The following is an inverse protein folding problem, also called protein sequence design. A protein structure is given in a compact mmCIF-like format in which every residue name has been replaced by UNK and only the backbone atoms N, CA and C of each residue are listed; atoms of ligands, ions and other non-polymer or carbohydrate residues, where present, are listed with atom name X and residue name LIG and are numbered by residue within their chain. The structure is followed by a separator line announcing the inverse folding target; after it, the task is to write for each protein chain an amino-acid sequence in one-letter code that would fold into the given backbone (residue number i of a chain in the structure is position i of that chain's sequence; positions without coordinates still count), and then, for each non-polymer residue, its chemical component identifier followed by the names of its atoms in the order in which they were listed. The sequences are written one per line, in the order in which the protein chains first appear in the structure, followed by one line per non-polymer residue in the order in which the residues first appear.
data_IF_694376222586
#
_entry.id   IF_694376222586
#
_cell.length_a   1.000
_cell.length_b   1.000
_cell.length_c   1.000
_cell.angle_alpha   90.00
_cell.angle_beta   90.00
_cell.angle_gamma   90.00
#
_symmetry.space_group_name_H-M   'P 1'
#
loop_
_entity.id
_entity.type
_entity.pdbx_description
1 polymer ?
#
# COMPACT_ATOMS: atom_id res chain seq x y z
N UNK A 1 -20.85 1.83 -0.99
CA UNK A 1 -19.80 1.12 -1.09
C UNK A 1 -19.21 0.64 0.02
N UNK A 2 -18.27 0.95 0.16
CA UNK A 2 -16.76 0.63 1.23
C UNK A 2 -17.34 -0.16 1.95
N UNK A 3 -18.22 0.50 3.02
CA UNK A 3 -18.74 -0.38 3.91
C UNK A 3 -19.09 -1.73 3.63
N UNK A 4 -19.75 -1.60 2.49
CA UNK A 4 -20.87 -2.71 1.98
C UNK A 4 -19.89 -3.60 1.40
N UNK A 5 -18.98 -3.27 0.67
CA UNK A 5 -17.53 -4.41 0.38
C UNK A 5 -16.88 -5.08 1.33
N UNK A 6 -16.46 -4.00 2.53
CA UNK A 6 -16.25 -4.35 3.40
C UNK A 6 -16.51 -5.46 4.40
N UNK A 7 -18.17 -5.72 4.63
CA UNK A 7 -18.44 -6.05 5.35
C UNK A 7 -19.33 -7.64 4.61
N UNK A 8 -19.19 -7.51 3.52
CA UNK A 8 -19.65 -8.64 2.42
C UNK A 8 -18.16 -9.64 3.02
N UNK A 9 -16.95 -9.26 2.91
CA UNK A 9 -15.75 -10.37 3.14
C UNK A 9 -15.77 -10.29 4.71
N UNK A 10 -15.44 -9.30 4.77
CA UNK A 10 -14.99 -9.37 6.66
C UNK A 10 -16.25 -10.00 7.65
N UNK A 11 -16.11 -10.83 8.83
CA UNK A 11 -16.47 -11.18 8.96
C UNK A 11 -15.96 -10.66 11.01
N UNK A 12 -16.93 -11.31 11.93
CA UNK A 12 -16.25 -10.32 13.26
C UNK A 12 -14.80 -10.59 13.65
N UNK A 13 -14.82 -12.39 13.29
CA UNK A 13 -13.39 -12.86 13.74
C UNK A 13 -12.11 -12.60 13.04
N UNK A 14 -12.69 -11.71 11.47
CA UNK A 14 -11.56 -11.58 10.79
C UNK A 14 -10.45 -10.32 11.33
N UNK A 15 -9.17 -10.57 11.52
CA UNK A 15 -8.14 -9.37 11.08
C UNK A 15 -7.61 -8.57 10.07
N UNK A 16 -7.79 -7.71 10.12
CA UNK A 16 -7.96 -6.57 8.96
C UNK A 16 -6.59 -5.14 9.44
N UNK A 17 -5.73 -5.41 8.36
CA UNK A 17 -4.61 -4.30 8.43
C UNK A 17 -5.07 -3.44 7.70
N UNK A 18 -5.55 -2.00 8.50
CA UNK A 18 -5.52 -0.67 7.69
C UNK A 18 -3.95 -0.37 7.25
N UNK A 19 -3.57 0.03 5.99
CA UNK A 19 -2.19 0.29 5.81
C UNK A 19 -2.43 2.15 5.60
N UNK A 20 -2.89 2.83 6.10
CA UNK A 20 -2.54 4.32 6.56
C UNK A 20 -4.23 5.06 5.72
N UNK A 21 -3.72 6.30 5.95
CA UNK A 21 -4.84 7.14 5.54
C UNK A 21 -6.56 6.77 5.61
N UNK A 22 -6.34 6.09 6.41
CA UNK A 22 -8.18 5.96 6.91
C UNK A 22 -9.32 6.66 6.80
N UNK A 23 -8.65 7.76 7.38
CA UNK A 23 -9.79 9.12 7.51
C UNK A 23 -8.90 10.53 7.70
N UNK A 24 -9.90 11.32 6.74
CA UNK A 24 -9.22 12.67 6.62
C UNK A 24 -10.51 13.49 7.13
N UNK A 25 -9.97 13.92 8.42
CA UNK A 25 -10.92 15.43 9.26
C UNK A 25 -11.70 15.42 10.15
N UNK A 26 -12.99 14.51 9.83
CA UNK A 26 -13.81 14.69 10.68
C UNK A 26 -13.95 13.47 11.88
N UNK A 27 -13.50 13.41 12.77
CA UNK A 27 -13.34 12.47 14.13
C UNK A 27 -14.91 11.98 14.20
N UNK A 28 -15.90 12.41 14.18
CA UNK A 28 -17.30 11.81 14.90
C UNK A 28 -17.84 11.23 13.49
N UNK A 29 -17.40 11.37 12.12
CA UNK A 29 -17.70 10.45 10.88
C UNK A 29 -17.31 9.20 10.74
N UNK A 30 -16.11 9.68 11.07
CA UNK A 30 -14.86 8.83 10.95
C UNK A 30 -15.75 7.43 12.21
N UNK A 31 -16.01 8.19 13.61
CA UNK A 31 -16.93 7.07 14.40
C UNK A 31 -17.90 5.90 13.75
N UNK A 32 -18.37 7.15 13.28
CA UNK A 32 -19.57 6.74 12.53
C UNK A 32 -19.54 5.05 11.27
N UNK A 33 -18.51 5.63 11.10
CA UNK A 33 -18.24 4.44 9.90
C UNK A 33 -17.35 3.54 10.81
N UNK A 34 -16.03 3.70 11.86
CA UNK A 34 -15.93 2.24 12.65
C UNK A 34 -16.81 1.35 13.05
N UNK A 35 -17.74 2.17 13.47
CA UNK A 35 -19.02 1.37 14.21
C UNK A 35 -19.78 0.60 13.25
N UNK A 36 -19.49 0.58 12.03
CA UNK A 36 -20.36 -0.09 10.85
C UNK A 36 -19.43 -1.00 10.30
N UNK A 37 -18.11 -1.06 10.96
CA UNK A 37 -17.25 -1.91 9.60
C UNK A 37 -16.43 -3.45 10.69
N UNK A 38 -17.09 -4.38 10.21
CA UNK A 38 -16.62 -5.84 11.19
C UNK A 38 -15.26 -6.24 10.95
N UNK A 39 -14.56 -7.19 11.95
CA UNK A 39 -13.48 -7.73 12.14
C UNK A 39 -12.68 -6.73 13.38
N UNK A 40 -11.50 -7.19 13.67
CA UNK A 40 -10.62 -6.73 13.87
C UNK A 40 -9.63 -6.18 13.49
N UNK A 41 -9.71 -4.43 14.09
CA UNK A 41 -9.04 -3.80 13.18
C UNK A 41 -7.55 -3.25 13.42
N UNK A 42 -6.81 -3.33 12.75
CA UNK A 42 -5.32 -2.69 12.91
C UNK A 42 -4.55 -1.76 12.39
N UNK A 43 -4.53 -0.45 12.11
CA UNK A 43 -4.15 0.70 11.77
C UNK A 43 -2.56 0.57 11.98
N UNK A 44 -2.08 0.69 10.63
CA UNK A 44 -0.22 1.30 10.01
C UNK A 44 -1.09 2.79 9.68
N UNK A 45 -0.53 3.70 10.60
CA UNK A 45 -0.27 5.13 10.89
C UNK A 45 -0.21 5.47 9.43
N UNK A 46 -0.36 6.40 8.49
CA UNK A 46 0.02 6.89 7.32
C UNK A 46 0.06 8.64 7.56
N UNK A 47 0.28 9.58 7.05
CA UNK A 47 0.26 10.92 7.02
C UNK A 47 -0.69 11.66 7.66
N UNK A 48 -1.81 11.11 6.56
CA UNK A 48 -2.82 11.87 7.05
C UNK A 48 -3.62 11.56 7.94
N UNK A 49 -3.50 10.38 8.89
CA UNK A 49 -4.03 9.48 10.13
C UNK A 49 -4.22 10.62 11.34
N UNK A 50 -5.15 11.09 11.99
CA UNK A 50 -5.11 12.01 13.18
C UNK A 50 -5.70 10.87 14.19
N UNK A 51 -5.42 10.02 14.17
CA UNK A 51 -6.38 8.96 15.48
C UNK A 51 -6.08 9.41 17.07
N UNK A 52 -7.04 10.46 17.39
CA UNK A 52 -7.23 10.67 18.96
C UNK A 52 -8.63 10.70 19.18
N UNK A 53 -8.79 11.12 20.38
CA UNK A 53 -10.02 11.17 21.34
C UNK A 53 -10.44 9.59 21.20
N UNK A 54 -11.99 9.28 21.00
CA UNK A 54 -12.65 8.58 20.73
C UNK A 54 -12.08 7.57 19.92
N UNK A 55 -11.92 7.70 18.33
CA UNK A 55 -11.93 6.83 17.45
C UNK A 55 -10.36 6.05 17.20
N UNK A 56 -9.71 6.11 18.68
CA UNK A 56 -8.69 5.14 19.15
C UNK A 56 -8.91 3.92 19.29
N UNK A 57 -10.37 4.13 19.87
CA UNK A 57 -10.90 2.76 20.77
C UNK A 57 -11.34 1.75 19.84
N UNK A 58 -11.47 2.37 18.78
CA UNK A 58 -11.73 1.39 17.25
C UNK A 58 -10.90 0.42 16.60
N UNK A 59 -9.43 1.11 17.19
CA UNK A 59 -8.59 0.36 16.86
C UNK A 59 -7.95 -0.82 18.08
N UNK A 60 -7.91 -2.12 17.31
CA UNK A 60 -6.63 -3.15 18.53
C UNK A 60 -5.10 -2.52 18.56
N UNK A 61 -4.77 -2.29 17.04
CA UNK A 61 -3.34 -1.60 17.06
C UNK A 61 -2.92 -0.19 16.70
N UNK A 62 -2.39 0.84 16.98
CA UNK A 62 -1.92 1.59 16.25
C UNK A 62 -0.08 1.77 16.05
N UNK A 63 0.56 1.52 14.67
CA UNK A 63 1.58 1.26 14.16
C UNK A 63 1.95 1.51 13.00
N UNK A 64 3.71 2.46 13.05
CA UNK A 64 3.90 2.80 11.69
C UNK A 64 4.37 1.93 11.17
N UNK A 65 4.53 0.80 11.26
CA UNK A 65 5.30 -0.34 10.77
C UNK A 65 4.94 -1.90 11.49
N UNK A 66 4.64 -2.66 11.03
CA UNK A 66 4.02 -4.58 11.35
C UNK A 66 5.10 -4.74 10.54
N UNK A 67 5.47 -6.40 11.04
CA UNK A 67 5.76 -7.51 10.66
C UNK A 67 4.72 -8.92 11.28
N UNK A 68 3.99 -9.20 10.56
CA UNK A 68 2.89 -10.42 10.21
C UNK A 68 3.55 -11.83 9.70
N UNK A 69 2.70 -12.42 9.67
CA UNK A 69 3.19 -13.88 9.65
C UNK A 69 1.89 -14.56 9.18
N UNK A 70 1.71 -14.30 7.51
CA UNK A 70 0.34 -15.14 7.09
C UNK A 70 0.62 -16.69 6.37
N UNK A 71 0.38 -17.66 7.22
CA UNK A 71 0.09 -19.27 6.58
C UNK A 71 1.99 -18.92 6.43
N UNK A 72 2.54 -19.50 7.36
CA UNK A 72 3.97 -19.13 7.20
C UNK A 72 5.09 -18.58 6.42
N UNK A 73 4.26 -17.24 5.34
CA UNK A 73 4.58 -15.72 5.04
C UNK A 73 5.26 -14.86 5.58
N UNK A 74 6.38 -14.17 5.59
CA UNK A 74 6.38 -12.81 6.34
C UNK A 74 5.97 -11.96 5.43
N UNK A 75 5.02 -11.19 6.35
CA UNK A 75 4.49 -9.66 5.03
C UNK A 75 5.09 -8.76 6.43
N UNK A 76 5.45 -7.73 5.38
CA UNK A 76 5.99 -6.44 5.87
C UNK A 76 4.60 -5.35 5.66
N UNK A 77 4.45 -4.50 6.68
CA UNK A 77 3.67 -3.39 6.47
C UNK A 77 3.89 -2.38 7.15
N UNK A 78 3.36 -1.74 6.17
CA UNK A 78 4.26 -0.05 6.33
C UNK A 78 3.35 1.06 5.50
N UNK A 79 3.09 2.26 5.69
CA UNK A 79 2.10 3.36 5.23
C UNK A 79 3.33 3.71 3.30
N UNK A 80 4.72 3.92 3.73
CA UNK A 80 4.81 3.93 2.51
C UNK A 80 5.39 2.48 2.27
N UNK A 81 6.35 2.68 0.65
CA UNK A 81 6.51 1.99 0.24
C UNK A 81 8.10 1.91 0.53
N UNK A 82 8.47 0.69 1.06
CA UNK A 82 9.79 0.42 1.60
C UNK A 82 10.75 -0.36 0.49
N UNK A 83 11.69 0.10 -0.19
CA UNK A 83 12.47 -0.10 -1.62
C UNK A 83 13.80 -1.19 -0.99
N UNK A 84 14.20 -1.32 0.24
CA UNK A 84 14.36 -2.77 1.03
C UNK A 84 13.97 -2.80 2.61
N UNK A 85 13.50 -3.63 2.80
CA UNK A 85 12.41 -4.60 3.90
C UNK A 85 13.51 -5.92 4.27
N UNK A 86 12.82 -6.43 5.43
CA UNK A 86 13.28 -7.66 6.33
C UNK A 86 13.03 -8.68 5.02
N UNK A 87 13.69 -9.88 5.45
CA UNK A 87 13.93 -11.08 4.84
C UNK A 87 13.35 -10.78 3.13
N UNK A 88 13.87 -9.53 2.89
CA UNK A 88 12.99 -9.59 1.19
C UNK A 88 13.97 -10.82 -0.02
N UNK A 89 15.18 -10.95 0.44
CA UNK A 89 15.71 -12.15 0.15
C UNK A 89 15.52 -13.59 -0.16
N UNK A 90 14.49 -13.54 1.05
CA UNK A 90 13.71 -14.88 1.58
C UNK A 90 12.30 -14.90 1.60
N UNK A 91 12.02 -14.39 0.20
CA UNK A 91 10.55 -14.29 -0.20
C UNK A 91 9.30 -13.64 0.70
N UNK A 92 9.69 -13.15 1.86
CA UNK A 92 9.22 -11.70 2.47
C UNK A 92 8.51 -11.04 1.21
N UNK A 93 6.86 -10.69 1.42
CA UNK A 93 6.01 -9.00 0.94
C UNK A 93 5.62 -8.20 1.77
N UNK A 94 6.56 -7.11 0.89
CA UNK A 94 6.03 -5.84 1.23
C UNK A 94 4.79 -5.42 0.47
N UNK A 95 3.65 -4.65 1.74
CA UNK A 95 2.33 -4.71 1.45
C UNK A 95 2.33 -2.76 1.98
N UNK A 96 2.16 -1.78 0.87
CA UNK A 96 2.01 -0.67 1.58
C UNK A 96 1.15 -0.16 0.56
N UNK A 97 0.49 1.51 0.84
CA UNK A 97 -0.11 2.32 0.27
C UNK A 97 0.73 3.73 -0.15
N UNK A 98 -0.04 5.22 0.34
CA UNK A 98 0.55 6.13 0.43
C UNK A 98 0.62 6.65 -1.43
N UNK A 99 1.49 6.00 -1.98
CA UNK A 99 1.80 6.50 -3.56
C UNK A 99 0.41 6.17 -4.65
N UNK A 100 -0.82 6.08 -4.12
CA UNK A 100 -2.12 5.71 -4.77
C UNK A 100 -1.16 5.12 -6.36
N UNK A 101 -2.26 5.02 -7.47
CA UNK A 101 -2.26 4.22 -8.84
C UNK A 101 -1.29 6.25 -9.57
N UNK A 102 -0.43 6.66 -8.76
CA UNK A 102 0.64 7.86 -9.02
C UNK A 102 1.41 7.53 -10.31
N UNK A 103 2.39 8.58 -10.70
CA UNK A 103 3.47 8.34 -11.08
C UNK A 103 5.00 7.80 -10.05
N UNK A 104 4.69 8.25 -9.01
CA UNK A 104 5.03 7.85 -7.95
C UNK A 104 5.17 6.23 -7.52
N UNK A 105 3.70 5.94 -7.68
CA UNK A 105 4.06 4.38 -8.30
C UNK A 105 4.47 3.67 -9.11
N UNK A 106 4.35 4.20 -10.30
CA UNK A 106 5.40 3.39 -11.36
C UNK A 106 6.67 3.64 -10.68
N UNK A 107 7.30 4.71 -10.33
CA UNK A 107 8.85 4.11 -9.94
C UNK A 107 8.94 3.26 -9.43
N UNK A 108 8.03 2.70 -8.52
CA UNK A 108 8.16 1.93 -7.14
C UNK A 108 8.21 0.41 -8.19
N UNK A 109 7.23 0.36 -9.37
CA UNK A 109 7.25 -0.82 -9.92
C UNK A 109 8.58 -0.82 -10.97
N UNK A 110 9.00 0.23 -11.50
CA UNK A 110 10.38 0.33 -11.95
C UNK A 110 11.43 -0.30 -11.48
N UNK A 111 11.58 0.16 -9.96
CA UNK A 111 12.70 -0.36 -8.76
C UNK A 111 12.25 -2.00 -8.97
N UNK A 112 11.14 -2.45 -8.69
CA UNK A 112 10.78 -4.04 -8.32
C UNK A 112 11.44 -4.68 -9.91
N UNK A 113 10.88 -4.44 -11.08
CA UNK A 113 11.83 -4.99 -12.26
C UNK A 113 13.51 -4.66 -12.12
N UNK A 114 14.27 -3.67 -11.53
CA UNK A 114 15.28 -3.61 -11.87
C UNK A 114 15.90 -4.41 -11.14
N UNK A 115 15.57 -4.86 -9.80
CA UNK A 115 15.59 -5.59 -8.65
C UNK A 115 15.76 -7.44 -9.22
N UNK A 116 14.42 -7.53 -10.00
CA UNK A 116 14.54 -8.66 -10.41
C UNK A 116 15.46 -8.96 -11.71
N UNK A 117 15.79 -7.83 -12.58
CA UNK A 117 16.92 -7.88 -13.39
C UNK A 117 18.21 -8.27 -12.95
N UNK A 118 18.36 -7.59 -11.23
CA UNK A 118 19.47 -8.16 -10.92
C UNK A 118 19.36 -9.84 -10.41
N UNK A 119 18.66 -10.44 -10.37
CA UNK A 119 18.50 -11.41 -9.61
C UNK A 119 17.81 -11.39 -8.46
N UNK A 120 17.49 -10.06 -7.72
CA UNK A 120 17.23 -9.68 -6.28
C UNK A 120 16.05 -9.62 -6.46
N UNK A 121 14.88 -10.79 -5.57
CA UNK A 121 13.35 -10.72 -5.00
C UNK A 121 12.98 -9.68 -4.99
N UNK A 122 12.31 -9.14 -5.09
CA UNK A 122 11.60 -8.24 -4.52
C UNK A 122 9.77 -7.75 -4.83
N UNK A 123 9.34 -7.75 -4.23
CA UNK A 123 7.69 -8.27 -3.82
C UNK A 123 7.40 -7.25 -3.21
N UNK A 124 6.59 -5.94 -3.91
CA UNK A 124 6.18 -4.49 -3.61
C UNK A 124 4.97 -4.81 -4.33
N UNK A 125 3.74 -4.65 -2.80
CA UNK A 125 2.55 -4.65 -3.35
C UNK A 125 1.60 -3.02 -3.32
N UNK A 126 1.26 -2.34 -3.59
CA UNK A 126 0.56 -1.51 -3.47
C UNK A 126 -1.24 -1.85 -3.33
N UNK A 127 -1.94 -1.84 -1.82
CA UNK A 127 -2.84 -1.97 -1.05
C UNK A 127 -3.69 -1.05 -1.33
N UNK A 128 -3.20 0.41 -1.61
CA UNK A 128 -4.20 1.39 -2.38
C UNK A 128 -5.56 0.93 -2.44
N UNK A 129 -7.03 0.82 -2.19
CA UNK A 129 -8.27 0.99 -2.40
C UNK A 129 -8.77 0.94 -3.78
N UNK A 130 -7.90 2.21 -4.65
CA UNK A 130 -7.96 2.45 -5.86
C UNK A 130 -7.51 2.05 -6.84
N UNK A 131 -6.43 0.89 -6.34
CA UNK A 131 -6.11 -0.16 -7.05
C UNK A 131 -6.97 -0.96 -8.08
N UNK A 132 -7.00 -0.90 -9.47
CA UNK A 132 -7.98 -1.66 -10.07
C UNK A 132 -7.59 -3.00 -9.28
N UNK A 133 -7.41 -3.84 -9.16
CA UNK A 133 -6.90 -5.03 -8.15
C UNK A 133 -7.64 -5.39 -7.05
N UNK A 134 -7.81 -3.94 -6.07
CA UNK A 134 -8.66 -4.04 -5.38
C UNK A 134 -9.76 -3.70 -4.77
N UNK A 135 -10.60 -3.49 -6.42
CA UNK A 135 -11.92 -3.26 -6.62
C UNK A 135 -12.43 -2.48 -5.07
N UNK A 136 -11.83 -1.59 -4.59
CA UNK A 136 -12.08 -0.93 -3.04
C UNK A 136 -12.57 -1.96 -1.97
N UNK A 137 -11.93 -3.32 -2.31
CA UNK A 137 -12.72 -4.24 -1.01
C UNK A 137 -11.25 -4.83 -0.36
N UNK A 138 -11.35 -5.32 0.85
CA UNK A 138 -10.33 -5.52 1.77
C UNK A 138 -10.09 -7.30 1.14
N UNK A 139 -8.35 -7.07 0.73
CA UNK A 139 -7.71 -8.63 -0.18
C UNK A 139 -7.02 -9.03 0.91
N UNK A 140 -6.73 -10.58 0.95
CA UNK A 140 -6.45 -11.57 1.43
C UNK A 140 -4.69 -11.39 0.85
N UNK A 141 -3.71 -12.00 1.29
CA UNK A 141 -2.10 -11.93 1.10
C UNK A 141 -2.40 -12.91 -0.62
N UNK A 142 -2.73 -13.63 -0.18
CA UNK A 142 -3.07 -14.83 -1.33
C UNK A 142 -3.74 -14.27 -2.83
N UNK A 143 -4.83 -13.68 -2.45
CA UNK A 143 -5.57 -13.20 -3.54
C UNK A 143 -4.81 -11.36 -3.89
N UNK A 144 -4.00 -11.13 -3.34
CA UNK A 144 -2.96 -10.07 -3.79
C UNK A 144 -2.15 -10.44 -4.50
N UNK A 145 -1.39 -11.44 -4.32
CA UNK A 145 -0.36 -12.51 -4.84
C UNK A 145 -0.86 -13.01 -6.08
N UNK A 146 -1.97 -13.37 -6.35
CA UNK A 146 -2.39 -13.66 -7.61
C UNK A 146 -2.77 -12.97 -8.83
N UNK A 147 -3.17 -11.48 -7.75
CA UNK A 147 -3.89 -10.08 -8.95
C UNK A 147 -3.02 -9.19 -9.10
N UNK A 148 -1.88 -9.24 -8.50
CA UNK A 148 -0.51 -8.34 -9.15
C UNK A 148 -0.67 -8.00 -9.87
N UNK A 149 -0.80 -6.62 -10.79
CA UNK A 149 -0.60 -6.44 -12.10
C UNK A 149 1.08 -6.23 -12.57
N UNK A 150 1.46 -6.70 -13.35
CA UNK A 150 2.65 -6.00 -14.09
C UNK A 150 2.78 -4.71 -14.70
N UNK A 151 2.53 -3.70 -14.68
CA UNK A 151 2.22 -2.39 -15.29
C UNK A 151 3.00 -2.33 -16.55
N UNK A 152 2.19 -2.09 -17.68
CA UNK A 152 3.14 -2.54 -18.67
C UNK A 152 3.37 -1.26 -19.03
N UNK A 153 5.05 -1.26 -19.09
CA UNK A 153 6.12 -0.45 -18.96
C UNK A 153 6.55 0.41 -20.40
N UNK A 154 5.98 -0.08 -21.48
CA UNK A 154 5.70 0.93 -23.10
C UNK A 154 4.89 2.06 -22.61
N UNK A 155 4.32 1.97 -22.10
CA UNK A 155 3.63 3.23 -21.68
C UNK A 155 4.58 4.59 -20.69
N UNK A 156 5.67 4.32 -20.38
CA UNK A 156 6.56 5.10 -19.30
C UNK A 156 8.13 5.12 -20.09
N UNK A 157 7.93 5.70 -21.27
CA UNK A 157 9.07 6.25 -21.99
C UNK A 157 9.17 7.69 -21.49
N UNK A 158 9.89 7.49 -20.22
CA UNK A 158 10.44 9.34 -19.79
C UNK A 158 11.39 9.55 -20.70
N UNK A 159 10.83 10.88 -21.34
CA UNK A 159 11.12 11.74 -22.23
C UNK A 159 12.47 12.28 -21.89
N UNK A 160 13.86 11.08 -21.85
CA UNK A 160 14.89 12.39 -21.18
C UNK A 160 14.66 13.77 -21.60
N UNK A 161 14.78 14.93 -21.03
CA UNK A 161 14.84 16.10 -20.84
C UNK A 161 16.52 15.98 -21.98
N UNK A 162 15.70 16.46 -23.89
CA UNK A 162 16.89 16.63 -24.60
C UNK A 162 18.07 17.66 -24.20
N UNK A 163 19.31 17.28 -24.51
CA UNK A 163 20.18 17.54 -23.78
C UNK A 163 19.70 19.35 -24.01
N UNK A 164 19.94 19.70 -23.71
CA UNK A 164 20.22 21.35 -23.98
C UNK A 164 21.68 21.55 -24.77
N UNK A 165 21.77 21.62 -26.11
CA UNK A 165 22.91 22.36 -26.36
C UNK A 165 23.19 23.97 -26.01
N UNK A 166 24.27 23.55 -25.26
CA UNK A 166 25.14 24.92 -25.15
C UNK A 166 25.44 25.56 -26.48
N UNK A 167 24.77 26.55 -26.36
CA UNK A 167 25.33 26.99 -28.07
C UNK A 167 26.62 28.10 -27.60
N UNK A 168 27.58 27.33 -28.42
CA UNK A 168 28.84 28.11 -28.12
C UNK A 168 28.33 29.58 -28.93
N UNK A 169 28.68 30.26 -27.64
CA UNK A 169 29.39 31.89 -28.44
C UNK A 169 30.56 31.80 -28.35
N UNK A 170 31.30 32.22 -29.46
CA UNK A 170 32.32 32.42 -29.56
C UNK A 170 32.43 34.39 -29.55
N UNK A 171 33.63 34.79 -29.31
CA UNK A 171 34.26 35.96 -29.44
C UNK A 171 33.79 37.23 -29.82
#
# INVERSE_FOLDING_TARGET
MLIQNWNERITADDTVYVLGDAFWKNEENSIQIMERLRGHKHLIQGNHDRVKGKLRFYWESITQYAEVNDENRLVILNHYPMLFYKNQHHGATMLYGHVHNSREWLLVEKWKREQWALGIPCRLINVGCMMDYMHYTPRTLTELLAAEPMPDMDLFVFEHPSQVTASEEQP
#
